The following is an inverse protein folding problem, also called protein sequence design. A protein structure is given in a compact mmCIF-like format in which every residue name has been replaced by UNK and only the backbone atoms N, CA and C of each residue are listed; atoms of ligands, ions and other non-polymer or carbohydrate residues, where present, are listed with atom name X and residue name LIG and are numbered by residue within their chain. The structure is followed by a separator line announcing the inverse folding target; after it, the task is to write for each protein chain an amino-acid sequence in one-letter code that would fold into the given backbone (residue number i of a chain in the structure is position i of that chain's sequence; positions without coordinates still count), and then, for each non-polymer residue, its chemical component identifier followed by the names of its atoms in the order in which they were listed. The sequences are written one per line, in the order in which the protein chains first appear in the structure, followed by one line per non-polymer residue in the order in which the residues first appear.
data_IF_045301198644
#
_entry.id   IF_045301198644
#
_cell.length_a   1.000
_cell.length_b   1.000
_cell.length_c   1.000
_cell.angle_alpha   90.00
_cell.angle_beta   90.00
_cell.angle_gamma   90.00
#
_symmetry.space_group_name_H-M   'P 1'
#
loop_
_entity.id
_entity.type
_entity.pdbx_description
1 polymer ?
#
# COMPACT_ATOMS: atom_id res chain seq x y z
N UNK A 1 23.83 6.52 -12.31
CA UNK A 1 22.73 7.79 -12.41
C UNK A 1 23.11 8.48 -11.13
N UNK A 2 23.76 9.54 -10.87
CA UNK A 2 24.32 10.48 -10.06
C UNK A 2 22.56 11.07 -9.35
N UNK A 3 21.99 10.54 -8.65
CA UNK A 3 20.19 11.56 -7.97
C UNK A 3 20.44 13.32 -7.89
N UNK A 4 20.26 13.68 -9.08
CA UNK A 4 20.50 15.14 -8.57
C UNK A 4 19.93 16.40 -7.72
N UNK A 5 18.76 15.41 -7.38
CA UNK A 5 18.11 15.60 -6.36
C UNK A 5 18.85 16.53 -4.65
N UNK A 6 18.85 17.73 -4.56
CA UNK A 6 19.26 18.31 -3.68
C UNK A 6 18.76 18.08 -2.24
N UNK A 7 19.35 17.14 -1.63
CA UNK A 7 18.08 16.60 0.36
C UNK A 7 18.21 17.79 0.53
N UNK A 8 16.87 17.76 1.35
CA UNK A 8 16.79 18.58 2.64
C UNK A 8 17.88 18.39 3.22
N UNK A 9 18.46 19.60 4.03
CA UNK A 9 20.02 19.45 4.19
C UNK A 9 19.86 18.91 6.11
N UNK A 10 18.63 18.89 6.39
CA UNK A 10 18.23 18.42 7.67
C UNK A 10 18.37 20.12 9.09
N UNK A 11 18.21 19.96 10.28
CA UNK A 11 18.56 21.23 11.08
C UNK A 11 18.53 20.45 12.04
N UNK A 12 19.17 20.87 13.31
CA UNK A 12 19.22 20.48 14.57
C UNK A 12 17.72 20.23 14.96
N UNK A 13 17.75 19.54 16.10
CA UNK A 13 16.65 19.43 16.83
C UNK A 13 16.04 20.38 17.52
N UNK A 14 15.20 21.88 17.09
CA UNK A 14 15.31 22.70 18.10
C UNK A 14 13.90 22.35 18.83
N UNK A 15 14.16 22.06 20.40
CA UNK A 15 13.16 21.74 21.43
C UNK A 15 11.46 23.11 21.16
N UNK A 16 12.12 24.01 21.05
CA UNK A 16 11.36 25.50 21.71
C UNK A 16 10.32 25.27 20.21
N UNK A 17 10.40 24.90 19.17
CA UNK A 17 9.19 24.36 18.68
C UNK A 17 7.90 22.94 18.98
N UNK A 18 8.81 22.28 19.92
CA UNK A 18 8.11 21.21 20.46
C UNK A 18 7.30 22.29 21.72
N UNK A 19 8.34 22.58 22.54
CA UNK A 19 7.74 23.20 23.67
C UNK A 19 6.40 24.37 23.59
N UNK A 20 7.32 25.23 22.51
CA UNK A 20 6.18 26.56 22.08
C UNK A 20 4.66 26.04 21.11
N UNK A 21 4.44 24.66 21.10
CA UNK A 21 3.28 24.74 20.69
C UNK A 21 2.19 24.56 21.32
N UNK A 22 1.31 25.29 21.44
CA UNK A 22 0.25 25.10 22.19
C UNK A 22 -1.37 25.27 21.25
N UNK A 23 -2.15 24.08 22.11
CA UNK A 23 -2.82 23.25 21.95
C UNK A 23 -4.17 24.38 22.22
N UNK A 24 -5.02 24.55 21.66
CA UNK A 24 -6.58 24.95 22.04
C UNK A 24 -7.29 23.42 22.49
N UNK A 25 -6.88 22.89 24.02
CA UNK A 25 -7.32 21.33 24.44
C UNK A 25 -9.07 21.45 24.13
N UNK A 26 -9.92 22.52 24.33
CA UNK A 26 -11.20 22.47 24.60
C UNK A 26 -11.64 22.66 23.01
N UNK A 27 -10.78 23.14 22.22
CA UNK A 27 -11.66 23.00 20.52
C UNK A 27 -11.34 21.55 20.15
N UNK A 28 -9.78 21.18 20.47
CA UNK A 28 -9.62 19.19 20.13
C UNK A 28 -10.49 18.48 20.56
N UNK A 29 -10.59 18.73 22.11
CA UNK A 29 -12.02 17.75 22.55
C UNK A 29 -13.41 18.10 21.69
N UNK A 30 -13.45 19.48 21.34
CA UNK A 30 -15.04 19.48 20.97
C UNK A 30 -14.90 18.57 19.93
N UNK A 31 -14.21 18.73 18.89
CA UNK A 31 -14.05 18.31 17.34
C UNK A 31 -13.40 16.66 17.69
N UNK A 32 -13.00 16.15 18.45
CA UNK A 32 -12.80 14.29 18.44
C UNK A 32 -13.78 13.97 19.40
N UNK A 33 -14.88 14.62 19.60
CA UNK A 33 -16.13 14.32 20.31
C UNK A 33 -16.94 13.92 19.18
N UNK A 34 -17.14 15.22 18.47
CA UNK A 34 -17.76 15.01 16.64
C UNK A 34 -17.74 13.86 15.87
N UNK A 35 -15.99 12.98 16.01
CA UNK A 35 -15.61 12.42 15.40
C UNK A 35 -16.48 10.94 15.67
N UNK A 36 -16.93 10.47 16.54
CA UNK A 36 -17.12 9.23 17.12
C UNK A 36 -19.08 9.25 16.84
N UNK A 37 -19.28 10.09 16.67
CA UNK A 37 -20.86 11.07 16.79
C UNK A 37 -21.38 11.47 14.63
N UNK A 38 -20.32 11.06 14.25
CA UNK A 38 -20.07 11.08 12.65
C UNK A 38 -20.47 10.01 12.05
N UNK A 39 -22.02 10.23 11.74
CA UNK A 39 -22.49 8.60 10.69
C UNK A 39 -21.74 8.22 9.99
N UNK A 40 -21.69 6.87 10.57
CA UNK A 40 -20.47 6.08 9.01
C UNK A 40 -21.74 6.56 7.44
N UNK A 41 -20.27 5.84 6.44
CA UNK A 41 -21.07 6.42 5.34
C UNK A 41 -21.93 4.97 5.45
N UNK A 42 -22.79 5.23 4.58
CA UNK A 42 -24.12 4.63 3.93
C UNK A 42 -24.07 4.06 2.70
N UNK A 43 -25.03 2.61 2.46
CA UNK A 43 -25.04 2.34 1.21
C UNK A 43 -24.35 2.51 0.08
N UNK A 44 -24.66 2.67 -0.90
CA UNK A 44 -24.06 3.10 -2.10
C UNK A 44 -22.74 3.73 -2.01
N UNK A 45 -22.13 4.39 -1.01
CA UNK A 45 -21.73 5.50 -0.38
C UNK A 45 -20.96 4.85 0.18
N UNK A 46 -21.10 4.12 0.94
CA UNK A 46 -19.89 2.89 1.61
C UNK A 46 -19.53 1.83 0.65
N UNK A 47 -20.44 1.43 -0.16
CA UNK A 47 -19.78 0.49 -1.45
C UNK A 47 -19.21 1.58 -2.01
N UNK A 48 -18.70 2.39 -2.58
CA UNK A 48 -18.14 3.10 -3.24
C UNK A 48 -16.89 3.24 -2.74
N UNK A 49 -16.71 3.76 -1.22
CA UNK A 49 -15.59 3.86 -0.48
C UNK A 49 -14.78 2.36 -0.05
N UNK A 50 -15.59 1.31 -0.07
CA UNK A 50 -14.82 -0.32 -0.22
C UNK A 50 -14.15 -0.39 -1.64
N UNK A 51 -14.77 0.14 -2.80
CA UNK A 51 -14.46 0.15 -4.02
C UNK A 51 -13.12 0.61 -4.18
N UNK A 52 -13.35 1.90 -3.50
CA UNK A 52 -12.05 2.81 -3.95
C UNK A 52 -10.59 2.23 -3.19
N UNK A 53 -11.50 1.90 -1.91
CA UNK A 53 -10.37 1.00 -1.00
C UNK A 53 -9.39 0.12 -1.44
N UNK A 54 -10.30 -0.67 -2.10
CA UNK A 54 -9.40 -2.23 -3.47
C UNK A 54 -8.33 -1.57 -4.49
N UNK A 55 -8.93 -0.47 -5.03
CA UNK A 55 -7.87 0.72 -5.43
C UNK A 55 -6.58 1.06 -5.27
N UNK A 56 -6.58 0.68 -3.81
CA UNK A 56 -5.75 1.40 -2.81
C UNK A 56 -4.93 0.31 -2.00
N UNK A 57 -5.02 -1.13 -2.36
CA UNK A 57 -4.66 -2.09 -1.53
C UNK A 57 -3.30 -2.70 -2.67
N UNK A 58 -2.66 -2.63 -1.76
CA UNK A 58 -0.71 -3.57 -2.01
C UNK A 58 -1.17 -5.10 -1.63
N UNK A 59 -1.39 -5.85 -2.01
CA UNK A 59 -2.25 -7.30 -2.45
C UNK A 59 -0.97 -8.33 -1.91
N UNK A 60 -0.97 -8.67 -1.02
CA UNK A 60 0.31 -9.16 -0.05
C UNK A 60 0.32 -10.73 -0.68
N UNK A 61 1.66 -10.88 -0.99
CA UNK A 61 1.90 -12.37 0.03
C UNK A 61 3.25 -12.74 0.62
N UNK A 62 3.76 -12.62 1.86
CA UNK A 62 5.00 -12.77 2.22
C UNK A 62 5.39 -14.10 3.08
N UNK A 63 4.51 -15.37 2.58
CA UNK A 63 5.04 -16.31 3.18
C UNK A 63 5.99 -17.06 2.86
N UNK A 64 6.59 -17.57 4.01
CA UNK A 64 8.05 -18.67 3.53
C UNK A 64 7.92 -19.61 2.41
N UNK A 65 6.55 -20.01 2.54
CA UNK A 65 6.44 -21.63 1.86
C UNK A 65 5.71 -20.83 0.45
N UNK A 66 5.81 -19.52 -0.36
CA UNK A 66 5.35 -19.23 -1.18
C UNK A 66 5.65 -19.92 -2.51
N UNK A 67 4.95 -20.02 -3.55
CA UNK A 67 5.29 -20.96 -4.69
C UNK A 67 5.06 -20.05 -5.96
N UNK A 68 5.78 -20.05 -6.87
CA UNK A 68 4.86 -19.87 -8.20
C UNK A 68 3.56 -19.84 -8.32
N UNK A 69 2.73 -20.78 -8.15
CA UNK A 69 1.44 -21.10 -8.66
C UNK A 69 0.22 -20.52 -7.26
N UNK A 70 0.94 -19.63 -6.01
CA UNK A 70 0.44 -19.36 -5.13
C UNK A 70 0.31 -17.72 -5.66
N UNK A 71 1.64 -17.22 -6.07
CA UNK A 71 1.66 -15.68 -6.65
C UNK A 71 0.88 -15.36 -7.41
N UNK A 72 0.66 -16.63 -8.71
CA UNK A 72 0.13 -16.42 -9.91
C UNK A 72 -1.78 -16.38 -9.37
N UNK A 73 -2.28 -17.20 -8.58
CA UNK A 73 -3.42 -17.04 -8.37
C UNK A 73 -3.95 -15.48 -7.71
N UNK A 74 -2.13 -15.01 -6.92
CA UNK A 74 -2.59 -13.67 -6.53
C UNK A 74 -2.71 -12.79 -7.30
N UNK A 75 -1.75 -12.82 -8.37
CA UNK A 75 -1.84 -11.79 -9.35
C UNK A 75 -3.30 -12.05 -10.21
N UNK A 76 -3.92 -12.91 -10.32
CA UNK A 76 -4.90 -13.30 -10.82
C UNK A 76 -6.11 -12.94 -10.20
N UNK A 77 -6.01 -12.96 -8.68
CA UNK A 77 -6.59 -11.94 -7.77
C UNK A 77 -6.76 -10.45 -7.81
N UNK A 78 -5.46 -9.74 -7.96
CA UNK A 78 -5.24 -8.27 -7.91
C UNK A 78 -5.90 -8.31 -9.36
N UNK A 79 -5.36 -8.54 -10.74
CA UNK A 79 -6.07 -8.42 -11.94
C UNK A 79 -8.05 -8.17 -11.94
N UNK A 80 -8.55 -9.40 -11.20
CA UNK A 80 -10.18 -9.26 -10.82
C UNK A 80 -10.18 -9.29 -9.18
N UNK A 81 -10.32 -8.50 -8.41
CA UNK A 81 -10.74 -8.63 -7.17
C UNK A 81 -12.08 -8.79 -6.37
N UNK A 82 -12.87 -8.13 -7.59
CA UNK A 82 -14.54 -8.29 -7.51
C UNK A 82 -14.71 -9.97 -8.45
N UNK A 83 -16.00 -9.68 -8.18
CA UNK A 83 -16.55 -10.94 -8.53
C UNK A 83 -17.66 -10.08 -9.79
N UNK A 84 -17.81 -11.06 -11.37
CA UNK A 84 -18.57 -9.60 -11.91
C UNK A 84 -20.21 -9.61 -12.04
N UNK A 85 -20.95 -10.67 -10.67
CA UNK A 85 -22.15 -10.10 -10.75
C UNK A 85 -22.17 -9.00 -9.70
N UNK A 86 -21.04 -9.04 -8.98
CA UNK A 86 -21.39 -8.00 -8.11
C UNK A 86 -20.68 -6.01 -8.41
N UNK A 87 -20.16 -6.60 -9.45
CA UNK A 87 -19.96 -5.45 -10.24
C UNK A 87 -21.06 -4.78 -11.24
N UNK A 88 -22.07 -5.65 -11.58
CA UNK A 88 -23.18 -5.53 -12.73
C UNK A 88 -24.39 -5.08 -11.32
N UNK A 89 -24.24 -5.94 -10.19
CA UNK A 89 -25.52 -5.21 -9.40
C UNK A 89 -25.02 -3.91 -8.48
N UNK A 90 -23.71 -3.33 -8.47
CA UNK A 90 -23.38 -2.10 -8.15
C UNK A 90 -23.49 -0.61 -9.85
N UNK A 91 -23.65 -1.30 -10.52
CA UNK A 91 -24.09 -0.50 -12.32
C UNK A 91 -22.69 0.04 -12.35
N UNK A 92 -21.59 -0.88 -12.00
CA UNK A 92 -20.05 -0.77 -12.99
C UNK A 92 -20.22 -1.32 -13.76
N UNK A 93 -20.57 -2.64 -14.75
CA UNK A 93 -20.05 -2.95 -16.06
C UNK A 93 -19.42 -2.61 -16.72
N UNK A 94 -18.38 -3.32 -17.08
CA UNK A 94 -17.09 -2.35 -17.40
C UNK A 94 -16.26 -1.57 -17.23
N UNK A 95 -16.36 -1.12 -15.87
CA UNK A 95 -15.41 -0.62 -15.11
C UNK A 95 -14.36 -1.40 -14.61
N UNK A 96 -13.29 -1.12 -14.75
CA UNK A 96 -12.10 -1.54 -14.50
C UNK A 96 -11.34 -1.27 -13.21
N UNK A 97 -11.72 -2.52 -11.70
CA UNK A 97 -11.28 -2.17 -10.70
C UNK A 97 -10.36 -3.16 -10.49
N UNK A 98 -8.91 -2.69 -10.57
CA UNK A 98 -7.66 -3.50 -9.93
C UNK A 98 -7.10 -3.40 -8.58
N UNK A 99 -6.65 -3.93 -7.55
CA UNK A 99 -5.48 -3.39 -6.95
C UNK A 99 -4.80 -2.49 -6.84
N UNK A 100 -4.79 -1.95 -5.97
CA UNK A 100 -3.00 -0.75 -6.11
C UNK A 100 -1.95 -1.49 -6.92
N UNK A 101 -1.39 -2.65 -6.18
CA UNK A 101 -0.25 -3.26 -6.16
C UNK A 101 -0.47 -4.38 -5.70
N UNK A 102 0.89 -5.42 -6.67
CA UNK A 102 1.02 -6.85 -5.86
C UNK A 102 2.12 -6.91 -4.72
N UNK A 103 2.51 -7.33 -3.75
CA UNK A 103 3.60 -7.21 -3.01
C UNK A 103 3.88 -8.73 -2.36
N UNK A 104 5.10 -8.88 -2.92
CA UNK A 104 5.66 -9.92 -2.68
C UNK A 104 7.18 -10.15 -2.13
N UNK A 105 8.00 -11.34 -2.06
CA UNK A 105 9.02 -10.90 -1.13
C UNK A 105 10.23 -11.10 -2.53
N UNK A 106 11.54 -10.67 -2.76
CA UNK A 106 12.07 -10.57 -3.60
C UNK A 106 12.46 -11.72 -4.31
N UNK A 107 12.15 -13.26 -4.11
CA UNK A 107 12.31 -14.06 -4.97
C UNK A 107 11.47 -14.82 -5.53
N UNK A 108 10.08 -13.80 -5.97
CA UNK A 108 8.71 -14.35 -6.34
C UNK A 108 8.12 -12.86 -7.42
N UNK A 109 9.31 -11.81 -7.01
CA UNK A 109 9.27 -10.84 -7.90
C UNK A 109 8.82 -11.14 -9.65
N UNK A 110 9.82 -11.75 -9.92
CA UNK A 110 9.90 -12.78 -11.25
C UNK A 110 8.31 -13.36 -11.76
N UNK A 111 8.10 -14.21 -11.22
CA UNK A 111 6.97 -14.72 -10.98
C UNK A 111 5.58 -13.83 -11.27
N UNK A 112 5.68 -12.66 -10.07
CA UNK A 112 4.66 -11.66 -10.06
C UNK A 112 4.83 -10.95 -11.72
N UNK A 113 5.67 -10.36 -11.83
CA UNK A 113 5.86 -9.60 -13.23
C UNK A 113 5.31 -10.44 -14.13
N UNK A 114 5.97 -11.42 -14.91
CA UNK A 114 5.28 -12.35 -15.66
C UNK A 114 3.69 -12.30 -15.50
N UNK A 115 3.37 -13.00 -14.55
CA UNK A 115 1.72 -13.02 -14.74
C UNK A 115 0.66 -11.70 -14.58
N UNK A 116 1.56 -10.78 -14.06
CA UNK A 116 0.82 -9.22 -14.30
C UNK A 116 1.30 -8.27 -15.50
N UNK A 117 1.85 -9.02 -16.32
CA UNK A 117 2.20 -8.35 -17.83
C UNK A 117 0.97 -8.39 -18.78
N UNK A 118 0.99 -6.89 -19.17
CA UNK A 118 -0.64 -5.98 -19.87
C UNK A 118 -1.35 -5.66 -18.84
N UNK A 119 -1.16 -5.49 -18.15
CA UNK A 119 -2.22 -5.41 -16.43
C UNK A 119 -1.85 -3.80 -16.02
N UNK A 120 -1.00 -3.35 -16.53
CA UNK A 120 -0.31 -2.14 -15.15
C UNK A 120 -0.82 -2.05 -13.86
N UNK A 121 -0.84 -3.01 -13.20
CA UNK A 121 -0.64 -3.10 -12.10
C UNK A 121 1.18 -2.99 -11.75
N UNK A 122 1.42 -2.42 -10.82
CA UNK A 122 2.79 -2.67 -10.37
C UNK A 122 2.93 -3.22 -9.58
N UNK A 123 4.25 -4.56 -9.35
CA UNK A 123 4.87 -5.15 -8.55
C UNK A 123 5.74 -4.45 -7.56
N UNK A 124 5.68 -4.47 -6.57
CA UNK A 124 5.84 -4.40 -4.87
C UNK A 124 6.91 -5.48 -4.29
N UNK A 125 8.01 -5.34 -4.04
CA UNK A 125 8.53 -6.22 -2.38
C UNK A 125 9.22 -5.22 -1.84
N UNK A 126 9.20 -6.50 -0.20
CA UNK A 126 10.07 -6.06 0.75
C UNK A 126 11.46 -6.28 0.63
N UNK A 127 12.51 -5.35 1.13
CA UNK A 127 14.08 -5.53 1.07
C UNK A 127 14.26 -4.58 2.28
N UNK A 128 15.59 -4.96 2.74
CA UNK A 128 16.20 -4.04 3.97
C UNK A 128 16.06 -4.92 4.89
N UNK A 129 16.16 -5.96 4.93
CA UNK A 129 16.14 -6.84 6.33
C UNK A 129 14.75 -7.29 6.77
N UNK A 130 13.60 -6.78 6.08
CA UNK A 130 12.59 -7.59 6.09
C UNK A 130 12.35 -8.85 6.53
N UNK A 131 11.81 -9.57 7.88
CA UNK A 131 10.82 -8.14 8.70
C UNK A 131 11.71 -7.34 9.71
N UNK A 132 13.13 -7.86 10.17
CA UNK A 132 13.52 -7.29 11.15
C UNK A 132 14.35 -5.85 11.54
N UNK A 133 14.76 -5.79 9.76
CA UNK A 133 15.21 -4.33 9.46
C UNK A 133 17.00 -4.40 10.33
N UNK A 134 17.43 -5.25 10.73
CA UNK A 134 18.38 -5.73 11.86
C UNK A 134 19.30 -6.00 10.68
N UNK A 135 19.76 -5.67 9.54
CA UNK A 135 21.17 -5.89 8.67
C UNK A 135 22.17 -4.99 8.49
N UNK A 136 23.07 -4.80 8.42
CA UNK A 136 24.12 -4.12 8.14
C UNK A 136 23.43 -2.77 6.82
N UNK A 137 24.06 -1.72 6.58
CA UNK A 137 23.95 -1.19 5.71
C UNK A 137 24.06 -1.49 4.23
N UNK A 138 25.14 -2.42 3.77
CA UNK A 138 25.62 -2.92 2.87
C UNK A 138 24.78 -3.96 1.94
N UNK A 139 24.38 -4.90 3.31
CA UNK A 139 23.38 -5.66 2.84
C UNK A 139 22.26 -5.10 2.32
N UNK A 140 21.17 -4.33 2.85
CA UNK A 140 20.47 -3.91 2.80
C UNK A 140 20.02 -3.12 1.39
N UNK A 141 21.23 -2.28 0.84
CA UNK A 141 21.42 -1.84 -0.57
C UNK A 141 21.20 -3.34 -1.50
N UNK A 142 22.66 -4.05 -0.95
CA UNK A 142 22.05 -4.92 -1.55
C UNK A 142 20.62 -5.98 -2.31
N UNK A 143 20.25 -5.57 -1.34
CA UNK A 143 18.64 -6.12 -1.13
C UNK A 143 17.68 -5.62 -2.03
N UNK A 144 17.72 -4.67 -2.03
CA UNK A 144 17.37 -3.83 -2.99
C UNK A 144 17.33 -3.92 -4.36
N UNK A 145 18.92 -3.91 -4.49
CA UNK A 145 19.27 -4.00 -5.93
C UNK A 145 18.97 -5.39 -6.50
N UNK A 146 18.64 -6.55 -5.54
CA UNK A 146 18.19 -7.69 -6.56
C UNK A 146 17.02 -8.06 -6.47
N UNK A 147 15.93 -6.56 -6.15
CA UNK A 147 14.50 -7.32 -6.00
C UNK A 147 13.92 -5.93 -6.99
N UNK A 148 15.07 -4.89 -8.11
CA UNK A 148 14.92 -4.90 -8.76
C UNK A 148 15.29 -4.97 -10.21
#
# INVERSE_FOLDING_TARGET
MTSNHTRNPGTPLDLDWVMGAHINKSAVERRTATLTGRRTVKKDWQAAWLLRAITNIDLTTLAGDDTPGRVHRLCAKAKQPLRPDMLEKLGLNGERITVGAVCVYPNRVADAVHALQGSNIPVASVATGFPAGQTPLPQRIQEIEQAV
#
